data_IF_793979053844
#
_entry.id   IF_793979053844
#
_cell.length_a   1.000
_cell.length_b   1.000
_cell.length_c   1.000
_cell.angle_alpha   90.00
_cell.angle_beta   90.00
_cell.angle_gamma   90.00
#
_symmetry.space_group_name_H-M   'P 1'
#
loop_
_entity.id
_entity.type
_entity.pdbx_description
1 polymer ?
#
# COMPACT_ATOMS: atom_id res chain seq x y z
N UNK A 1 1.80 6.93 2.24
CA UNK A 1 2.19 5.66 2.85
C UNK A 1 3.30 5.45 1.62
N UNK A 2 4.28 5.31 1.76
CA UNK A 2 5.44 5.04 0.50
C UNK A 2 5.29 3.91 0.49
N UNK A 3 5.58 3.26 -1.53
CA UNK A 3 5.74 1.99 -1.69
C UNK A 3 7.05 1.22 -1.14
N UNK A 4 8.06 1.53 -0.33
CA UNK A 4 8.92 0.61 -0.18
C UNK A 4 8.75 0.43 1.38
N UNK A 5 7.77 0.99 2.29
CA UNK A 5 6.84 0.89 3.29
C UNK A 5 6.23 -0.67 3.45
N UNK A 6 5.07 -0.32 2.12
CA UNK A 6 4.43 -1.59 1.72
C UNK A 6 5.23 -2.92 1.34
N UNK A 7 6.35 -3.05 0.44
CA UNK A 7 7.07 -3.94 0.26
C UNK A 7 7.89 -4.29 0.97
N UNK A 8 8.29 -3.75 2.53
CA UNK A 8 9.05 -4.03 3.31
C UNK A 8 7.88 -5.13 4.34
N UNK A 9 7.13 -4.72 4.69
CA UNK A 9 5.75 -4.89 5.30
C UNK A 9 5.23 -6.55 4.88
N UNK A 10 5.12 -6.38 3.61
CA UNK A 10 4.46 -7.29 2.71
C UNK A 10 5.83 -8.66 2.34
N UNK A 11 6.72 -7.84 2.81
CA UNK A 11 8.19 -9.25 2.56
C UNK A 11 8.62 -9.20 1.23
N UNK A 12 8.00 -7.85 0.07
CA UNK A 12 8.18 -8.43 -0.86
C UNK A 12 6.65 -8.15 -2.06
N UNK A 13 7.23 -7.73 -3.45
CA UNK A 13 6.48 -6.43 -4.59
C UNK A 13 5.74 -8.01 -4.92
N UNK A 14 5.79 -8.91 -4.78
CA UNK A 14 4.63 -10.14 -5.20
C UNK A 14 3.70 -10.71 -4.43
N UNK A 15 4.16 -10.16 -3.28
CA UNK A 15 2.73 -10.30 -2.00
C UNK A 15 2.06 -8.99 -1.74
N UNK A 16 2.47 -8.29 -2.04
CA UNK A 16 1.85 -7.14 -2.35
C UNK A 16 0.72 -7.26 -3.79
N UNK A 17 0.86 -7.71 -4.54
CA UNK A 17 0.63 -7.84 -6.07
C UNK A 17 -0.62 -8.75 -5.91
N UNK A 18 -0.09 -10.15 -5.25
CA UNK A 18 -1.38 -11.15 -4.63
C UNK A 18 -2.05 -10.15 -4.11
N UNK A 19 -1.90 -9.77 -3.03
CA UNK A 19 -2.80 -9.38 -1.77
C UNK A 19 -3.84 -8.28 -2.59
N UNK A 20 -3.36 -7.40 -3.32
CA UNK A 20 -4.46 -6.84 -4.28
C UNK A 20 -4.80 -7.01 -5.47
N UNK A 21 -4.69 -8.46 -5.82
CA UNK A 21 -5.04 -9.01 -6.82
C UNK A 21 -4.58 -8.35 -7.84
N UNK A 22 -3.23 -7.36 -8.37
CA UNK A 22 -2.96 -6.60 -9.23
C UNK A 22 -1.63 -7.50 -10.01
N UNK A 23 -1.04 -7.21 -11.13
CA UNK A 23 0.06 -7.79 -11.23
C UNK A 23 1.42 -7.38 -10.84
N UNK A 24 2.19 -7.74 -10.83
CA UNK A 24 3.55 -7.19 -10.17
C UNK A 24 4.44 -6.20 -10.92
N UNK A 25 3.98 -5.87 -11.94
CA UNK A 25 4.52 -4.56 -12.59
C UNK A 25 3.80 -3.54 -12.53
N UNK A 26 1.82 -3.69 -11.64
CA UNK A 26 1.86 -2.80 -11.16
C UNK A 26 1.74 -2.27 -10.22
N UNK A 27 2.39 -2.94 -9.15
CA UNK A 27 3.67 -2.41 -8.03
C UNK A 27 4.21 -2.03 -8.21
N UNK A 28 5.61 -2.68 -9.54
CA UNK A 28 6.61 -1.97 -9.52
C UNK A 28 6.45 -0.33 -10.31
N UNK A 29 5.30 0.07 -11.04
CA UNK A 29 4.93 1.10 -11.23
C UNK A 29 4.14 2.22 -10.99
N UNK A 30 4.40 1.99 -9.41
CA UNK A 30 3.75 2.65 -8.00
C UNK A 30 4.71 3.83 -8.51
N UNK A 31 4.49 5.26 -7.84
CA UNK A 31 5.43 6.28 -7.87
C UNK A 31 5.85 5.97 -6.39
N UNK A 32 6.95 6.94 -5.80
CA UNK A 32 7.39 6.42 -4.24
C UNK A 32 6.49 6.84 -3.44
N UNK A 33 5.44 7.67 -3.49
CA UNK A 33 3.85 7.95 -2.70
C UNK A 33 3.01 7.55 -3.76
N UNK A 34 2.14 6.40 -2.89
CA UNK A 34 0.84 5.16 -2.96
C UNK A 34 -0.15 6.75 -3.39
N UNK A 35 -0.83 5.90 -4.35
CA UNK A 35 -2.08 7.17 -4.52
C UNK A 35 -2.92 6.45 -3.56
N UNK A 36 -3.83 7.31 -2.61
CA UNK A 36 -4.54 7.18 -1.37
C UNK A 36 -5.79 6.24 -1.74
N UNK A 37 -5.99 5.83 -2.98
CA UNK A 37 -7.30 4.89 -3.04
C UNK A 37 -6.17 3.71 -2.70
N UNK A 38 -4.99 3.44 -3.05
CA UNK A 38 -4.31 2.11 -2.85
C UNK A 38 -4.16 1.89 -1.73
N UNK A 39 -3.74 3.10 -0.75
CA UNK A 39 -3.26 3.39 0.67
C UNK A 39 -4.53 2.65 1.44
N UNK A 40 -5.61 2.86 0.80
CA UNK A 40 -6.96 2.51 1.43
C UNK A 40 -7.46 1.26 1.17
N UNK A 41 -6.92 -0.03 0.31
CA UNK A 41 -6.68 -0.95 -0.02
C UNK A 41 -6.37 -1.78 0.69
N UNK A 42 -4.33 -0.84 0.68
CA UNK A 42 -3.87 -1.95 1.68
C UNK A 42 -3.87 -1.45 2.89
N UNK A 43 -4.12 -0.86 3.59
CA UNK A 43 -4.96 -0.61 5.16
C UNK A 43 -6.00 -1.61 5.43
N UNK A 44 -7.33 -1.96 4.50
CA UNK A 44 -8.14 -2.93 4.34
C UNK A 44 -7.54 -4.53 4.73
N UNK A 45 -6.62 -4.65 3.87
CA UNK A 45 -5.36 -5.93 3.65
C UNK A 45 -4.80 -6.11 4.41
N UNK A 46 -4.24 -5.00 5.23
CA UNK A 46 -3.37 -5.09 6.54
C UNK A 46 -3.82 -4.69 7.84
N UNK A 47 -5.63 -4.80 7.53
CA UNK A 47 -6.00 -4.98 9.10
C UNK A 47 -5.73 -3.43 9.48
N UNK A 48 -5.61 -2.20 9.33
CA UNK A 48 -4.47 -0.97 10.01
C UNK A 48 -3.25 -1.45 10.10
N UNK A 49 -2.60 -2.46 10.17
CA UNK A 49 -1.06 -2.20 10.13
C UNK A 49 -0.36 -1.37 9.24
N UNK A 50 -0.65 -1.14 8.37
CA UNK A 50 -0.34 -0.08 7.20
C UNK A 50 -1.56 1.17 7.54
N UNK A 51 -1.38 2.19 8.37
CA UNK A 51 -2.07 3.44 8.21
C UNK A 51 -1.90 4.16 6.94
N UNK A 52 -2.62 4.35 6.35
CA UNK A 52 -2.98 5.50 5.36
C UNK A 52 -2.29 7.07 5.82
N UNK A 53 -1.11 7.69 5.19
CA UNK A 53 -0.71 8.95 5.33
C UNK A 53 -2.10 10.12 5.91
N UNK A 54 -3.19 9.43 6.24
CA UNK A 54 -4.13 10.64 6.39
C UNK A 54 -3.67 11.56 7.37
N UNK A 55 -3.14 12.83 6.95
CA UNK A 55 -2.97 14.03 7.79
C UNK A 55 -4.31 13.31 9.07
N UNK A 56 -3.84 13.66 10.01
CA UNK A 56 -4.60 12.95 11.17
C UNK A 56 -5.28 14.05 11.32
N UNK A 57 -7.27 14.07 10.96
CA UNK A 57 -8.11 14.55 11.67
C UNK A 57 -8.38 15.91 12.07
N UNK A 58 -9.65 16.44 11.51
CA UNK A 58 -10.35 17.39 12.02
C UNK A 58 -12.19 17.34 12.01
N UNK A 59 -12.62 16.61 12.63
CA UNK A 59 -13.94 16.93 13.38
C UNK A 59 -13.86 17.79 14.56
#
# INVERSE_FOLDING_TARGET
>A
MTKTQVISHFRGVSKVAKALGITYEAVRQWPEEIPKLRQYEIERITKGALKVATEQSAA
#
